data_IF_826064085182
#
_entry.id   IF_826064085182
#
_cell.length_a   1.000
_cell.length_b   1.000
_cell.length_c   1.000
_cell.angle_alpha   90.00
_cell.angle_beta   90.00
_cell.angle_gamma   90.00
#
_symmetry.space_group_name_H-M   'P 1'
#
loop_
_entity.id
_entity.type
_entity.pdbx_description
1 polymer ?
#
# COMPACT_ATOMS: atom_id res chain seq x y z
N UNK A 1 63.97 -9.31 -13.13
CA UNK A 1 64.56 -8.99 -11.71
C UNK A 1 63.80 -9.31 -10.94
N UNK A 2 64.72 -10.39 -9.90
CA UNK A 2 64.20 -10.91 -8.44
C UNK A 2 64.62 -9.90 -7.40
N UNK A 3 64.30 -9.84 -6.64
CA UNK A 3 64.79 -9.04 -5.09
C UNK A 3 64.49 -9.67 -4.11
N UNK A 4 65.46 -10.32 -3.03
CA UNK A 4 65.19 -10.90 -1.96
C UNK A 4 64.57 -10.43 -1.16
N UNK A 5 63.91 -11.57 -0.07
CA UNK A 5 64.06 -11.58 1.79
C UNK A 5 64.55 -10.16 2.41
N UNK A 6 64.00 -10.40 3.92
CA UNK A 6 63.87 -10.36 4.68
C UNK A 6 63.60 -10.91 5.63
N UNK A 7 63.22 -11.47 7.26
CA UNK A 7 62.56 -11.94 7.87
C UNK A 7 62.49 -10.89 8.87
N UNK A 8 61.70 -11.14 9.92
CA UNK A 8 61.96 -10.87 11.07
C UNK A 8 60.04 -11.89 11.75
N UNK A 9 60.39 -12.66 13.20
CA UNK A 9 59.72 -13.49 14.17
C UNK A 9 59.10 -12.60 14.75
N UNK A 10 57.84 -13.25 16.15
CA UNK A 10 57.93 -13.21 17.11
C UNK A 10 56.31 -14.29 17.12
N UNK A 11 57.00 -14.79 17.37
CA UNK A 11 56.01 -16.43 18.57
C UNK A 11 55.40 -15.39 19.81
N UNK A 12 54.41 -15.27 19.95
CA UNK A 12 53.72 -15.26 21.31
C UNK A 12 52.80 -16.13 21.69
N UNK A 13 53.39 -17.35 22.64
CA UNK A 13 51.78 -18.20 22.34
C UNK A 13 51.30 -17.92 24.23
N UNK A 14 50.31 -17.32 24.09
CA UNK A 14 49.22 -17.07 24.79
C UNK A 14 48.14 -18.53 24.96
N UNK A 15 48.24 -19.13 26.26
CA UNK A 15 47.32 -20.23 26.66
C UNK A 15 46.28 -19.33 27.01
N UNK A 16 45.05 -18.80 26.51
CA UNK A 16 44.17 -18.45 26.79
C UNK A 16 43.11 -19.33 26.97
N UNK A 17 42.61 -19.76 28.35
CA UNK A 17 42.07 -20.39 28.24
C UNK A 17 40.48 -20.61 27.16
N UNK A 18 40.23 -21.46 27.16
CA UNK A 18 39.03 -21.55 25.94
C UNK A 18 38.01 -21.81 26.87
N UNK A 19 37.31 -20.45 27.69
CA UNK A 19 35.90 -20.68 28.25
C UNK A 19 35.18 -20.78 27.32
N UNK A 20 34.56 -21.73 26.89
CA UNK A 20 33.65 -22.41 25.68
C UNK A 20 32.05 -21.59 26.31
N UNK A 21 31.69 -20.12 26.23
CA UNK A 21 31.25 -19.57 26.26
C UNK A 21 29.72 -19.09 25.15
N UNK A 22 29.05 -20.55 25.33
CA UNK A 22 28.00 -20.79 24.63
C UNK A 22 27.00 -19.63 24.93
N UNK A 23 27.51 -18.26 23.95
CA UNK A 23 27.18 -17.07 23.63
C UNK A 23 25.70 -17.74 22.76
N UNK A 24 24.47 -17.67 23.22
CA UNK A 24 23.30 -17.97 22.63
C UNK A 24 22.88 -16.31 22.34
N UNK A 25 23.13 -16.50 21.04
CA UNK A 25 22.66 -15.36 20.19
C UNK A 25 21.43 -15.54 20.26
N UNK A 26 20.42 -14.98 20.75
CA UNK A 26 18.93 -15.09 20.53
C UNK A 26 18.99 -14.25 19.41
N UNK A 27 18.55 -15.21 18.38
CA UNK A 27 18.27 -14.30 16.99
C UNK A 27 17.01 -13.75 17.40
N UNK A 28 17.17 -12.72 17.71
CA UNK A 28 15.50 -12.10 17.75
C UNK A 28 15.63 -12.10 15.92
N UNK A 29 14.44 -12.72 15.98
CA UNK A 29 13.48 -13.19 14.73
C UNK A 29 13.10 -11.73 13.88
N UNK A 30 14.22 -11.12 13.40
CA UNK A 30 13.40 -9.47 12.28
C UNK A 30 12.02 -10.18 12.10
N UNK A 31 10.93 -9.84 12.76
CA UNK A 31 9.71 -10.23 12.18
C UNK A 31 9.75 -9.46 10.73
N UNK A 32 10.00 -10.70 9.92
CA UNK A 32 10.17 -10.23 8.58
C UNK A 32 8.47 -9.79 8.19
N UNK A 33 8.88 -8.26 8.29
CA UNK A 33 7.47 -7.66 8.19
C UNK A 33 7.13 -8.17 6.12
N UNK A 34 5.81 -8.57 6.14
CA UNK A 34 5.11 -9.02 5.17
C UNK A 34 5.15 -8.30 3.99
N UNK A 35 5.70 -8.35 2.84
CA UNK A 35 5.63 -7.42 1.87
C UNK A 35 4.52 -6.93 1.84
N UNK A 36 4.30 -5.27 1.16
CA UNK A 36 3.01 -4.53 0.95
C UNK A 36 1.74 -5.34 0.51
N UNK A 37 2.70 -6.61 -0.96
CA UNK A 37 1.87 -6.70 -1.75
C UNK A 37 1.25 -7.92 -1.25
N UNK A 38 2.15 -8.42 -0.14
CA UNK A 38 1.09 -9.94 0.50
C UNK A 38 0.19 -9.46 1.57
N UNK A 39 -0.55 -7.82 1.71
CA UNK A 39 -1.63 -7.32 2.75
C UNK A 39 -2.69 -7.52 1.97
N UNK A 40 -2.49 -7.23 0.45
CA UNK A 40 -3.77 -7.93 -0.14
C UNK A 40 -3.48 -8.82 -1.13
N UNK A 41 -4.29 -9.78 -0.98
CA UNK A 41 -4.77 -11.05 -1.49
C UNK A 41 -4.87 -10.55 -3.28
N UNK A 42 -5.39 -9.82 -3.56
CA UNK A 42 -5.54 -8.89 -4.93
C UNK A 42 -4.56 -8.40 -5.31
N UNK A 43 -3.37 -8.67 -4.45
CA UNK A 43 -1.82 -7.81 -5.70
C UNK A 43 -1.51 -9.16 -5.98
N UNK A 44 -1.55 -10.51 -5.08
CA UNK A 44 -1.00 -11.64 -5.03
C UNK A 44 -1.47 -12.31 -6.77
N UNK A 45 -2.17 -11.82 -7.41
CA UNK A 45 -3.31 -12.60 -8.21
C UNK A 45 -2.39 -12.17 -9.46
N UNK A 46 -2.76 -12.75 -10.79
CA UNK A 46 -2.12 -12.36 -11.86
C UNK A 46 -2.76 -11.35 -12.13
N UNK A 47 -2.18 -10.38 -13.13
CA UNK A 47 -2.73 -9.56 -13.52
C UNK A 47 -3.58 -9.68 -15.27
N UNK A 48 -4.99 -9.04 -14.91
CA UNK A 48 -5.45 -9.01 -16.09
C UNK A 48 -5.70 -7.42 -16.96
N UNK A 49 -6.20 -7.70 -18.50
CA UNK A 49 -6.45 -6.17 -19.02
C UNK A 49 -6.76 -5.72 -18.21
N UNK A 50 -8.04 -5.77 -17.47
CA UNK A 50 -9.02 -4.71 -16.28
C UNK A 50 -7.78 -4.19 -15.56
N UNK A 51 -7.01 -4.52 -15.48
CA UNK A 51 -6.07 -3.90 -13.84
C UNK A 51 -5.34 -2.88 -14.63
N UNK A 52 -5.21 -2.99 -16.03
CA UNK A 52 -4.34 -1.90 -16.33
C UNK A 52 -5.04 -0.33 -16.16
N UNK A 53 -4.53 0.87 -15.65
CA UNK A 53 -4.30 2.15 -15.87
C UNK A 53 -4.90 2.31 -17.54
N UNK A 54 -6.50 3.29 -17.80
CA UNK A 54 -6.54 3.97 -18.92
C UNK A 54 -5.05 4.60 -19.51
N UNK A 55 -4.80 4.58 -20.64
CA UNK A 55 -3.97 4.43 -21.40
C UNK A 55 -3.51 6.46 -21.34
N UNK A 56 -4.70 7.30 -21.07
CA UNK A 56 -4.62 8.56 -21.00
C UNK A 56 -4.17 9.13 -19.24
N UNK A 57 -4.44 7.87 -18.78
CA UNK A 57 -4.47 8.33 -17.31
C UNK A 57 -2.45 7.86 -16.93
N UNK A 58 -1.78 6.61 -17.54
CA UNK A 58 -0.77 6.16 -17.43
C UNK A 58 0.12 6.25 -17.90
N UNK A 59 0.16 7.76 -19.44
CA UNK A 59 0.56 8.25 -19.86
C UNK A 59 0.52 9.95 -19.30
N UNK A 60 1.94 10.28 -18.82
CA UNK A 60 1.94 11.41 -18.81
C UNK A 60 0.97 12.36 -17.72
N UNK A 61 0.72 11.90 -16.41
CA UNK A 61 -0.33 12.12 -15.30
C UNK A 61 0.77 11.52 -14.22
N UNK A 62 0.72 12.42 -13.15
CA UNK A 62 1.29 12.39 -11.54
C UNK A 62 0.58 11.02 -11.34
N UNK A 63 -0.42 10.32 -11.18
CA UNK A 63 -0.90 9.38 -11.20
C UNK A 63 0.04 8.31 -11.94
N UNK A 64 0.16 8.03 -12.99
CA UNK A 64 0.71 7.40 -13.75
C UNK A 64 2.02 7.25 -13.73
N UNK A 65 2.85 8.09 -13.42
CA UNK A 65 4.39 8.27 -12.81
C UNK A 65 4.45 7.83 -11.61
N UNK A 66 3.17 7.64 -10.95
CA UNK A 66 3.71 7.40 -9.42
C UNK A 66 3.77 5.92 -9.07
N UNK A 67 2.81 4.99 -9.68
CA UNK A 67 2.68 3.65 -9.54
C UNK A 67 3.21 2.59 -10.66
N UNK A 68 3.75 1.60 -10.50
CA UNK A 68 4.63 0.74 -11.26
C UNK A 68 3.08 0.22 -12.05
N UNK A 69 3.18 0.35 -13.29
CA UNK A 69 2.28 -0.17 -14.11
C UNK A 69 1.54 -1.62 -14.31
N UNK A 70 2.81 -2.67 -13.99
CA UNK A 70 2.49 -3.99 -13.84
C UNK A 70 2.16 -4.30 -12.71
N UNK A 71 1.89 -3.34 -11.28
CA UNK A 71 1.31 -3.23 -10.08
C UNK A 71 -0.16 -3.13 -10.00
N UNK A 72 -0.59 -2.45 -10.89
CA UNK A 72 -2.01 -2.25 -10.41
C UNK A 72 -2.85 -3.29 -11.15
N UNK A 73 -4.27 -2.97 -9.90
CA UNK A 73 -5.15 -4.28 -9.86
C UNK A 73 -6.82 -3.10 -9.78
N UNK A 74 -7.25 -3.75 -10.84
CA UNK A 74 -8.81 -2.93 -10.80
C UNK A 74 -9.23 -3.85 -9.07
N UNK A 75 -10.25 -2.49 -8.39
CA UNK A 75 -10.80 -3.00 -7.32
C UNK A 75 -12.40 -2.97 -7.89
N UNK A 76 -12.97 -2.19 -8.67
CA UNK A 76 -14.16 -2.03 -9.18
C UNK A 76 -14.55 -0.73 -9.79
N UNK A 77 -15.97 -0.47 -10.06
CA UNK A 77 -16.36 0.80 -10.70
C UNK A 77 -17.77 1.10 -9.76
N UNK A 78 -17.74 2.23 -9.55
CA UNK A 78 -19.45 3.06 -9.11
C UNK A 78 -19.91 4.03 -10.18
N UNK A 79 -20.31 4.11 -10.51
CA UNK A 79 -20.68 5.28 -11.79
C UNK A 79 -19.86 5.65 -12.27
N UNK A 80 -19.40 6.94 -12.50
CA UNK A 80 -18.40 7.26 -13.77
C UNK A 80 -17.04 6.91 -12.81
N UNK A 81 -16.81 6.62 -11.81
CA UNK A 81 -15.60 6.40 -11.10
C UNK A 81 -14.89 4.94 -11.57
N UNK A 82 -14.05 4.85 -11.63
CA UNK A 82 -13.26 3.58 -11.77
C UNK A 82 -11.95 3.73 -10.41
N UNK A 83 -11.68 2.14 -9.98
CA UNK A 83 -10.90 2.23 -8.42
C UNK A 83 -9.80 1.02 -9.02
N UNK A 84 -8.48 1.21 -8.42
CA UNK A 84 -7.40 0.56 -8.57
C UNK A 84 -6.64 0.82 -7.53
N UNK A 85 -5.99 -0.28 -7.47
CA UNK A 85 -4.94 -0.62 -6.40
C UNK A 85 -3.39 -1.09 -7.06
N UNK A 86 -2.23 0.06 -6.64
CA UNK A 86 -1.25 -0.28 -7.20
C UNK A 86 -0.01 -0.01 -5.97
N UNK A 87 1.32 -0.21 -6.90
CA UNK A 87 2.71 0.03 -5.41
C UNK A 87 3.72 1.08 -5.93
N UNK A 88 3.72 2.33 -5.54
CA UNK A 88 4.60 2.99 -6.14
C UNK A 88 6.05 2.38 -5.88
N UNK A 89 6.90 3.44 -6.40
CA UNK A 89 8.22 2.93 -6.86
C UNK A 89 9.21 2.98 -4.90
N UNK A 90 8.64 3.64 -4.14
CA UNK A 90 8.85 3.58 -2.63
C UNK A 90 8.18 2.30 -2.00
N UNK A 91 7.71 1.45 -2.70
CA UNK A 91 6.61 -0.10 -2.18
C UNK A 91 5.43 0.66 -1.31
N UNK A 92 5.35 1.87 -1.37
CA UNK A 92 4.14 1.69 -0.85
C UNK A 92 2.43 1.56 -1.51
N UNK A 93 1.51 1.06 -1.18
CA UNK A 93 0.33 0.69 -1.58
C UNK A 93 -0.54 2.19 -1.72
N UNK A 94 -0.84 2.06 -2.95
CA UNK A 94 -1.98 3.27 -3.73
C UNK A 94 -3.08 3.10 -3.91
N UNK A 95 -4.12 3.74 -3.14
CA UNK A 95 -5.26 3.50 -3.95
C UNK A 95 -5.33 4.72 -4.65
N UNK A 96 -6.23 4.59 -6.36
CA UNK A 96 -6.31 5.34 -7.50
C UNK A 96 -7.51 5.67 -7.69
N UNK A 97 -8.18 6.45 -7.87
CA UNK A 97 -9.65 6.39 -8.43
C UNK A 97 -9.28 7.52 -9.30
N UNK A 98 -9.82 7.00 -10.77
CA UNK A 98 -10.79 7.86 -12.01
C UNK A 98 -11.53 7.91 -12.27
N UNK A 99 -12.01 9.05 -12.44
CA UNK A 99 -13.72 9.69 -12.26
C UNK A 99 -13.91 10.13 -13.79
N UNK A 100 -14.78 9.42 -15.14
CA UNK A 100 -14.75 9.88 -16.59
C UNK A 100 -14.03 8.62 -17.07
N UNK A 101 -14.55 8.63 -18.56
CA UNK A 101 -13.82 6.96 -19.06
C UNK A 101 -13.29 8.06 -20.82
N UNK A 102 -13.15 9.09 -20.68
CA UNK A 102 -12.84 9.98 -22.13
C UNK A 102 -11.28 10.83 -21.08
N UNK A 103 -10.15 11.09 -22.35
CA UNK A 103 -8.97 11.84 -22.25
C UNK A 103 -10.06 13.13 -22.11
N UNK A 104 -10.47 13.36 -22.44
CA UNK A 104 -10.87 15.27 -22.55
C UNK A 104 -11.88 15.60 -21.06
N UNK A 105 -12.28 14.56 -20.90
CA UNK A 105 -12.86 14.77 -19.36
C UNK A 105 -12.84 14.38 -18.09
N UNK A 106 -11.24 13.76 -17.76
CA UNK A 106 -11.01 12.79 -16.97
C UNK A 106 -10.65 13.57 -15.48
N UNK A 107 -10.65 13.11 -14.48
CA UNK A 107 -10.00 13.16 -13.33
C UNK A 107 -9.72 12.23 -12.56
N UNK A 108 -8.00 12.42 -12.20
CA UNK A 108 -7.74 10.94 -11.86
C UNK A 108 -6.50 11.88 -10.14
N UNK A 109 -6.62 10.64 -9.25
CA UNK A 109 -5.89 10.83 -8.05
C UNK A 109 -5.75 9.33 -7.34
N UNK A 110 -4.46 9.96 -6.75
CA UNK A 110 -4.08 8.96 -5.89
C UNK A 110 -3.24 8.76 -4.28
N UNK A 111 -3.43 7.90 -3.40
CA UNK A 111 -3.47 8.18 -2.00
C UNK A 111 -2.70 7.15 -1.98
N UNK A 112 -1.32 6.80 -1.08
CA UNK A 112 -0.39 5.99 -0.88
C UNK A 112 -0.03 5.66 0.39
N UNK A 113 -0.09 4.54 1.25
CA UNK A 113 0.38 4.73 2.44
C UNK A 113 1.55 3.46 2.72
N UNK A 114 2.48 3.50 3.56
CA UNK A 114 3.09 2.46 3.78
C UNK A 114 2.66 1.51 4.51
N UNK A 115 3.22 0.05 4.19
CA UNK A 115 2.17 -1.15 4.36
C UNK A 115 2.20 -1.29 5.66
N UNK A 116 2.67 -0.84 6.73
CA UNK A 116 2.45 -0.67 8.16
C UNK A 116 1.67 -0.09 8.33
N UNK A 117 1.30 1.31 8.15
CA UNK A 117 0.33 1.99 8.41
C UNK A 117 -1.18 1.41 7.90
N UNK A 118 -0.58 0.95 6.44
CA UNK A 118 -2.02 0.52 5.69
C UNK A 118 -2.74 -1.01 6.84
N UNK A 119 -1.96 -2.01 7.11
CA UNK A 119 -2.57 -2.36 7.86
C UNK A 119 -3.37 -2.24 9.04
N UNK A 120 -3.10 -0.85 9.65
CA UNK A 120 -3.76 -0.45 10.63
C UNK A 120 -4.87 0.37 10.26
N UNK A 121 -5.06 1.44 9.35
CA UNK A 121 -5.77 2.53 8.80
C UNK A 121 -6.35 1.93 7.60
N UNK A 122 -5.60 1.52 6.67
CA UNK A 122 -6.11 1.56 5.18
C UNK A 122 -5.76 2.22 4.54
N UNK A 123 -5.86 3.02 2.86
CA UNK A 123 -5.84 4.58 2.34
C UNK A 123 -7.28 4.92 1.96
N UNK A 124 -7.01 6.22 2.01
CA UNK A 124 -8.97 6.68 2.11
C UNK A 124 -8.66 8.11 0.80
N UNK A 125 -9.21 8.32 0.07
CA UNK A 125 -8.85 8.94 -1.30
C UNK A 125 -10.18 9.83 -1.78
N UNK A 126 -10.33 11.21 -1.95
CA UNK A 126 -11.23 11.60 -2.45
C UNK A 126 -10.66 12.48 -3.20
N UNK A 127 -11.74 12.15 -4.64
CA UNK A 127 -11.16 13.67 -6.16
C UNK A 127 -12.34 13.54 -6.08
N UNK A 128 -12.37 14.89 -7.17
CA UNK A 128 -13.42 15.83 -7.56
C UNK A 128 -12.61 16.60 -8.73
N UNK A 129 -13.84 17.14 -9.36
CA UNK A 129 -13.75 17.65 -10.70
C UNK A 129 -15.38 17.21 -11.51
N UNK A 130 -15.35 18.02 -12.75
CA UNK A 130 -16.17 18.24 -13.94
C UNK A 130 -17.19 17.30 -13.88
N UNK A 131 -16.97 15.63 -13.48
CA UNK A 131 -17.27 14.73 -13.93
C UNK A 131 -18.20 13.62 -13.20
N UNK A 132 -17.95 14.16 -11.58
CA UNK A 132 -18.22 14.26 -10.53
C UNK A 132 -17.10 14.09 -9.40
N UNK A 133 -17.60 13.60 -8.18
CA UNK A 133 -16.45 13.38 -6.70
C UNK A 133 -16.85 12.17 -6.39
N UNK A 134 -15.64 11.44 -5.91
CA UNK A 134 -15.87 10.06 -5.01
C UNK A 134 -14.81 10.47 -4.00
N UNK A 135 -15.62 9.28 -3.32
CA UNK A 135 -14.62 9.64 -1.76
C UNK A 135 -14.56 7.56 -1.40
N UNK A 136 -13.21 7.54 -1.67
CA UNK A 136 -12.75 5.75 -1.62
C UNK A 136 -11.99 5.42 -0.34
N UNK A 137 -12.65 4.10 -0.22
CA UNK A 137 -11.11 3.45 0.84
C UNK A 137 -11.03 2.18 0.41
N UNK A 138 -9.77 2.15 0.76
CA UNK A 138 -8.89 0.56 0.23
C UNK A 138 -8.36 0.26 1.69
N UNK A 139 -9.09 -1.46 1.91
CA UNK A 139 -9.10 -1.50 3.32
C UNK A 139 -7.99 -3.25 2.90
N UNK A 140 -7.64 -3.40 4.61
CA UNK A 140 -6.78 -4.43 4.22
C UNK A 140 -7.42 -5.44 4.42
N UNK A 141 -6.78 -6.60 4.30
CA UNK A 141 -8.01 -7.92 4.00
C UNK A 141 -8.38 -8.63 5.56
N UNK A 142 -9.47 -9.08 5.75
CA UNK A 142 -10.05 -9.29 6.83
C UNK A 142 -10.75 -8.45 7.56
N UNK A 143 -10.74 -7.42 7.35
CA UNK A 143 -11.72 -6.21 7.29
C UNK A 143 -12.80 -6.29 6.74
N UNK A 144 -13.99 -6.72 7.61
CA UNK A 144 -15.54 -6.91 7.31
C UNK A 144 -16.19 -5.56 6.68
N UNK A 145 -16.15 -5.16 5.67
CA UNK A 145 -16.15 -3.64 4.81
C UNK A 145 -17.87 -3.47 5.26
N UNK A 146 -18.78 -4.78 5.32
CA UNK A 146 -19.90 -5.12 5.56
C UNK A 146 -20.30 -4.54 6.92
N UNK A 147 -19.28 -4.17 7.72
CA UNK A 147 -19.44 -3.70 9.48
C UNK A 147 -19.69 -2.16 9.78
N UNK A 148 -19.32 -1.51 8.34
CA UNK A 148 -18.50 -0.13 8.35
C UNK A 148 -20.26 0.72 8.72
N UNK A 149 -21.40 -0.23 8.68
CA UNK A 149 -22.60 0.48 9.05
C UNK A 149 -23.08 1.32 7.62
N UNK A 150 -24.05 1.83 7.84
CA UNK A 150 -25.20 2.83 6.73
C UNK A 150 -24.04 3.81 6.46
N UNK A 151 -24.37 4.68 5.33
CA UNK A 151 -23.25 5.53 4.57
C UNK A 151 -21.87 4.58 3.52
N UNK A 152 -21.83 3.78 3.96
CA UNK A 152 -21.08 3.13 3.26
C UNK A 152 -21.25 2.12 2.44
N UNK A 153 -20.72 2.05 0.54
CA UNK A 153 -21.00 1.18 0.10
C UNK A 153 -20.03 0.55 -0.31
N UNK A 154 -20.09 -1.34 -0.33
CA UNK A 154 -18.99 -1.99 -0.51
C UNK A 154 -19.01 -2.46 -1.85
N UNK A 155 -18.01 -2.11 -2.87
CA UNK A 155 -17.67 -2.16 -4.30
C UNK A 155 -16.84 -3.83 -4.20
N UNK A 156 -16.04 -3.37 -3.69
CA UNK A 156 -15.52 -4.88 -3.80
C UNK A 156 -14.89 -5.27 -2.03
N UNK A 157 -14.22 -6.68 -2.00
CA UNK A 157 -13.86 -6.88 -0.29
C UNK A 157 -12.75 -6.15 0.46
N UNK A 158 -12.14 -5.38 -0.81
CA UNK A 158 -11.06 -4.16 0.01
C UNK A 158 -11.84 -2.99 -0.59
N UNK A 159 -12.89 -2.50 -0.95
CA UNK A 159 -13.18 -1.07 -1.32
C UNK A 159 -14.43 -0.71 -0.99
N UNK A 160 -14.09 0.25 -0.30
CA UNK A 160 -15.61 0.78 0.43
C UNK A 160 -15.82 2.17 -0.34
N UNK A 161 -16.98 2.77 -0.07
CA UNK A 161 -17.21 4.44 -0.96
C UNK A 161 -18.26 4.66 -0.23
N UNK A 162 -18.14 6.25 0.58
CA UNK A 162 -18.81 7.23 0.80
C UNK A 162 -19.59 8.30 -0.22
N UNK A 163 -20.42 8.94 -0.05
CA UNK A 163 -20.54 9.71 -0.03
C UNK A 163 -20.38 11.36 0.11
N UNK A 164 -19.07 11.86 -1.01
CA UNK A 164 -18.32 12.66 -0.93
C UNK A 164 -19.30 14.16 -0.52
N UNK A 165 -20.23 14.29 -0.67
CA UNK A 165 -21.55 15.06 -0.26
C UNK A 165 -22.11 15.14 0.81
N UNK A 166 -22.43 14.14 1.85
CA UNK A 166 -22.41 13.70 3.08
C UNK A 166 -21.83 14.81 4.10
N UNK A 167 -22.35 14.93 5.43
CA UNK A 167 -21.65 15.30 6.23
C UNK A 167 -20.73 14.58 6.52
N UNK A 168 -19.47 14.28 7.23
CA UNK A 168 -18.28 13.72 7.42
C UNK A 168 -18.82 12.81 8.58
N UNK A 169 -19.05 11.21 8.18
CA UNK A 169 -19.70 10.57 8.95
C UNK A 169 -18.75 10.24 10.14
N UNK A 170 -19.48 10.00 11.42
CA UNK A 170 -18.45 9.93 12.62
C UNK A 170 -17.65 8.77 12.58
N UNK A 171 -16.13 9.02 13.24
CA UNK A 171 -15.41 7.94 13.23
C UNK A 171 -15.91 6.64 13.47
N UNK A 172 -15.73 5.94 12.57
CA UNK A 172 -16.02 4.35 12.62
C UNK A 172 -15.23 3.44 12.73
N UNK A 173 -15.28 2.50 14.13
CA UNK A 173 -14.12 1.54 14.30
C UNK A 173 -14.63 0.21 13.65
N UNK A 174 -13.86 -0.93 12.78
CA UNK A 174 -14.52 -2.43 12.99
C UNK A 174 -13.15 -3.01 13.07
N UNK A 175 -13.57 -4.04 14.46
CA UNK A 175 -12.42 -4.69 14.73
C UNK A 175 -12.15 -6.14 13.47
N UNK A 176 -11.47 -5.36 12.53
CA UNK A 176 -10.66 -6.92 11.91
C UNK A 176 -10.03 -7.86 12.75
N UNK A 177 -9.31 -8.99 11.37
CA UNK A 177 -8.52 -10.04 12.36
C UNK A 177 -7.26 -10.01 13.00
N UNK A 178 -7.06 -8.53 12.61
CA UNK A 178 -5.53 -7.63 13.23
C UNK A 178 -5.54 -6.67 13.92
N UNK A 179 -7.01 -6.39 14.46
CA UNK A 179 -7.23 -5.85 15.47
C UNK A 179 -8.30 -4.78 14.86
N UNK A 180 -7.85 -3.27 15.96
CA UNK A 180 -9.34 -2.49 15.76
C UNK A 180 -9.28 -1.56 14.59
N UNK A 181 -9.46 -1.35 13.14
CA UNK A 181 -9.54 -0.28 11.86
C UNK A 181 -10.34 0.55 12.69
N UNK A 182 -9.77 1.93 12.46
CA UNK A 182 -10.73 3.10 12.36
C UNK A 182 -10.47 3.72 10.73
N UNK A 183 -11.88 4.21 10.68
CA UNK A 183 -11.93 5.02 9.61
C UNK A 183 -11.50 6.63 9.23
N UNK A 184 -11.99 7.12 10.46
CA UNK A 184 -11.50 8.64 10.75
C UNK A 184 -10.28 9.45 10.40
N UNK A 185 -9.28 8.14 10.71
CA UNK A 185 -7.50 8.41 10.39
C UNK A 185 -7.68 8.37 9.32
N UNK A 186 -8.34 8.49 8.20
CA UNK A 186 -8.35 8.16 6.66
C UNK A 186 -8.99 9.38 6.15
N UNK A 187 -9.75 10.40 6.86
CA UNK A 187 -9.88 11.52 6.32
C UNK A 187 -9.43 11.76 4.81
N UNK A 188 -9.77 11.90 3.83
CA UNK A 188 -8.87 12.14 2.91
C UNK A 188 -8.27 13.53 2.82
N UNK A 189 -7.15 13.28 2.79
CA UNK A 189 -6.38 14.79 2.69
C UNK A 189 -6.09 15.26 0.76
N UNK A 190 -7.54 16.27 0.79
CA UNK A 190 -7.81 16.64 -0.11
C UNK A 190 -6.86 16.61 -1.24
N UNK A 191 -6.57 15.73 -2.23
CA UNK A 191 -5.47 15.86 -3.11
C UNK A 191 -5.59 16.76 -3.89
N UNK A 192 -4.37 17.57 -4.09
CA UNK A 192 -4.59 19.17 -4.70
C UNK A 192 -4.04 18.58 -6.09
#
# INVERSE_FOLDING_TARGET
MRKPLILTAAAAAGAAAIGLFLVVTAQAGTATSKAPIEQLSLMSRQQTEADHLPAFVSAGTEVGDLVAADTTRRLGSSGASTYWSGVDAKGRLCLITVIGDQEADFVAGASCAEASDFTGKGVGLQVAGPPGASEAYLLPDGVPAAQLGDGYTVVSPNLVLSDPAAEAADPRSVTGTSGTFTLSDLSPTAAR
#
